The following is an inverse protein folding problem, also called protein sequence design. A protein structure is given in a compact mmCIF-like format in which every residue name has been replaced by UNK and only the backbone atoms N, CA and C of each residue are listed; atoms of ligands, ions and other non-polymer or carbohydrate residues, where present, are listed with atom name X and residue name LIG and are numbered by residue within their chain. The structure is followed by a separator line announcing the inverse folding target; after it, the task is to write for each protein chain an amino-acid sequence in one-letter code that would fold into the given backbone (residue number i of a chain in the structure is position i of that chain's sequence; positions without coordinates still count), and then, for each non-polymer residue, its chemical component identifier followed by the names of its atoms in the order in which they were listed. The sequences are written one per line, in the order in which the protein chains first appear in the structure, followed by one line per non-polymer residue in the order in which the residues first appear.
data_IF_187691563618
#
_entry.id   IF_187691563618
#
_cell.length_a   1.000
_cell.length_b   1.000
_cell.length_c   1.000
_cell.angle_alpha   90.00
_cell.angle_beta   90.00
_cell.angle_gamma   90.00
#
_symmetry.space_group_name_H-M   'P 1'
#
loop_
_entity.id
_entity.type
_entity.pdbx_description
1 polymer ?
#
# COMPACT_ATOMS: atom_id res chain seq x y z
N UNK A 1 42.39 16.98 -3.82
CA UNK A 1 42.14 16.06 -2.10
C UNK A 1 40.58 15.74 -1.96
N UNK A 2 39.83 15.21 -2.91
CA UNK A 2 38.51 14.90 -2.81
C UNK A 2 38.16 13.67 -3.75
N UNK A 3 38.35 12.38 -3.32
CA UNK A 3 37.62 11.75 -3.30
C UNK A 3 38.04 10.34 -3.05
N UNK A 4 39.33 9.99 -1.95
CA UNK A 4 39.59 9.10 -1.18
C UNK A 4 38.53 8.34 -0.26
N UNK A 5 37.60 9.08 0.40
CA UNK A 5 36.60 8.44 1.73
C UNK A 5 35.66 7.92 0.50
N UNK A 6 34.99 8.10 -0.64
CA UNK A 6 33.90 7.75 -2.18
C UNK A 6 34.25 6.27 -2.46
N UNK A 7 35.34 6.49 -2.82
CA UNK A 7 36.25 5.02 -2.58
C UNK A 7 36.09 3.87 -2.10
N UNK A 8 36.33 4.08 -0.74
CA UNK A 8 36.46 3.31 0.19
C UNK A 8 35.19 2.60 0.76
N UNK A 9 34.51 3.20 0.67
CA UNK A 9 32.81 3.63 0.82
C UNK A 9 32.00 2.28 -0.07
N UNK A 10 32.44 2.79 -1.59
CA UNK A 10 31.78 1.98 -2.53
C UNK A 10 32.50 0.50 -2.54
N UNK A 11 34.23 0.28 -2.14
CA UNK A 11 34.48 -0.95 -2.22
C UNK A 11 33.83 -2.01 -0.52
N UNK A 12 33.80 -1.37 0.23
CA UNK A 12 32.96 -1.56 1.73
C UNK A 12 31.57 -2.11 0.80
N UNK A 13 30.97 -1.39 0.01
CA UNK A 13 29.64 -1.74 -0.36
C UNK A 13 29.65 -2.86 -1.28
N UNK A 14 30.78 -2.99 -2.26
CA UNK A 14 30.54 -3.89 -3.24
C UNK A 14 30.95 -5.07 -2.45
N UNK A 15 32.25 -4.74 -1.66
CA UNK A 15 32.35 -6.26 -0.66
C UNK A 15 30.81 -6.82 0.13
N UNK A 16 30.17 -6.53 0.78
CA UNK A 16 29.19 -6.67 1.27
C UNK A 16 28.00 -7.50 0.33
N UNK A 17 27.72 -6.65 -0.55
CA UNK A 17 26.87 -7.22 -2.37
C UNK A 17 27.38 -7.96 -2.46
N UNK A 18 28.47 -8.58 -2.25
CA UNK A 18 29.13 -10.03 -2.38
C UNK A 18 28.94 -10.97 -1.90
N UNK A 19 29.36 -10.74 -0.53
CA UNK A 19 29.34 -11.48 0.47
C UNK A 19 27.61 -11.79 0.30
N UNK A 20 27.02 -10.95 0.19
CA UNK A 20 25.18 -11.39 0.46
C UNK A 20 25.00 -12.31 -1.21
N UNK A 21 25.22 -11.88 -2.40
CA UNK A 21 25.04 -12.05 -3.63
C UNK A 21 25.67 -13.76 -4.05
N UNK A 22 26.65 -14.24 -3.51
CA UNK A 22 27.47 -15.36 -3.67
C UNK A 22 26.77 -16.10 -2.03
N UNK A 23 25.46 -16.73 -2.16
CA UNK A 23 24.34 -17.34 -1.15
C UNK A 23 25.48 -18.32 -0.19
N UNK A 24 25.78 -17.16 0.52
CA UNK A 24 26.71 -17.48 2.09
C UNK A 24 25.39 -17.99 3.24
N UNK A 25 24.93 -19.34 3.07
CA UNK A 25 23.61 -19.50 3.81
C UNK A 25 24.00 -18.69 5.17
N UNK A 26 25.08 -18.57 5.92
CA UNK A 26 25.20 -18.17 7.17
C UNK A 26 24.55 -16.57 7.35
N UNK A 27 24.84 -15.74 6.44
CA UNK A 27 24.16 -14.75 6.42
C UNK A 27 22.41 -14.34 6.23
N UNK A 28 21.88 -15.46 5.51
CA UNK A 28 20.45 -15.39 5.23
C UNK A 28 19.62 -15.88 6.68
N UNK A 29 20.82 -17.27 7.41
CA UNK A 29 20.05 -18.11 8.61
C UNK A 29 20.24 -16.86 9.42
N UNK A 30 21.55 -16.12 10.18
CA UNK A 30 21.42 -15.28 10.61
C UNK A 30 20.62 -13.86 10.86
N UNK A 31 20.27 -13.66 9.83
CA UNK A 31 18.82 -12.46 9.29
C UNK A 31 18.10 -13.04 9.90
N UNK A 32 17.44 -14.25 9.49
CA UNK A 32 15.98 -14.90 9.80
C UNK A 32 16.14 -15.50 11.41
N UNK A 33 16.92 -15.67 11.94
CA UNK A 33 17.37 -16.07 13.21
C UNK A 33 16.82 -14.60 14.33
N UNK A 34 17.93 -13.90 14.09
CA UNK A 34 17.74 -12.18 14.05
C UNK A 34 16.07 -11.80 14.32
N UNK A 35 15.45 -11.67 13.01
CA UNK A 35 14.19 -11.77 12.96
C UNK A 35 13.22 -12.45 13.94
N UNK A 36 13.36 -13.70 13.98
CA UNK A 36 12.32 -14.57 14.38
C UNK A 36 12.75 -14.58 16.26
N UNK A 37 14.11 -14.76 16.51
CA UNK A 37 14.40 -15.48 17.94
C UNK A 37 14.98 -14.35 18.57
N UNK A 38 15.68 -12.54 17.93
CA UNK A 38 15.90 -11.94 18.65
C UNK A 38 14.68 -11.17 19.02
N UNK A 39 15.73 -10.77 20.79
CA UNK A 39 14.92 -9.67 21.27
C UNK A 39 14.39 -8.28 20.53
N UNK A 40 13.27 -7.22 20.81
CA UNK A 40 12.81 -6.07 20.40
C UNK A 40 13.74 -5.43 19.18
N UNK A 41 14.83 -4.95 20.10
CA UNK A 41 16.09 -4.49 19.22
C UNK A 41 17.06 -4.55 18.82
N UNK A 42 17.21 -6.36 18.44
CA UNK A 42 17.95 -7.05 18.01
C UNK A 42 17.11 -6.87 16.23
N UNK A 43 15.30 -7.27 16.75
CA UNK A 43 14.87 -7.30 14.96
C UNK A 43 14.52 -5.77 14.70
N UNK A 44 14.72 -4.60 14.87
CA UNK A 44 14.42 -3.96 15.14
C UNK A 44 15.53 -3.56 14.26
N UNK A 45 17.08 -3.02 14.70
CA UNK A 45 18.74 -3.22 13.84
C UNK A 45 18.51 -4.00 12.81
N UNK A 46 18.07 -5.14 12.76
CA UNK A 46 18.03 -6.57 11.64
C UNK A 46 17.32 -5.90 10.53
N UNK A 47 15.64 -5.20 10.81
CA UNK A 47 15.01 -4.48 9.95
C UNK A 47 15.47 -3.43 9.22
N UNK A 48 15.90 -2.11 10.09
CA UNK A 48 16.58 -1.44 9.53
C UNK A 48 17.72 -1.53 8.70
N UNK A 49 18.89 -2.35 9.17
CA UNK A 49 19.82 -3.07 8.48
C UNK A 49 19.29 -3.80 7.09
N UNK A 50 18.09 -4.26 6.74
CA UNK A 50 17.89 -5.02 5.70
C UNK A 50 17.37 -3.65 5.04
N UNK A 51 16.72 -2.47 5.66
CA UNK A 51 16.06 -1.47 4.92
C UNK A 51 16.97 -0.18 4.27
N UNK A 52 18.16 -0.05 5.08
CA UNK A 52 19.10 0.48 4.44
C UNK A 52 20.04 -0.21 3.40
N UNK A 53 20.06 -2.12 3.27
CA UNK A 53 21.05 -2.60 2.19
C UNK A 53 20.20 -2.41 1.32
N UNK A 54 18.52 -2.43 1.24
CA UNK A 54 17.68 -2.62 0.03
C UNK A 54 17.67 -0.87 -0.71
N UNK A 55 17.64 0.17 0.13
CA UNK A 55 18.25 1.36 -0.20
C UNK A 55 19.28 2.20 -0.75
N UNK A 56 20.24 1.66 -0.06
CA UNK A 56 21.74 2.16 -0.46
C UNK A 56 22.77 1.20 -1.52
N UNK A 57 22.36 -0.25 -0.95
CA UNK A 57 23.45 -0.85 -1.83
C UNK A 57 22.67 -1.29 -3.13
N UNK A 58 21.82 -1.19 -3.61
CA UNK A 58 20.87 -2.01 -4.79
C UNK A 58 21.37 -3.03 -4.96
N UNK A 59 21.00 -3.59 -3.65
CA UNK A 59 20.75 -5.21 -4.16
C UNK A 59 19.58 -5.28 -4.58
N UNK A 60 20.10 -6.18 -5.79
CA UNK A 60 18.85 -6.71 -6.86
C UNK A 60 18.36 -7.38 -5.73
N UNK A 61 17.23 -7.29 -5.44
CA UNK A 61 16.21 -7.92 -5.18
C UNK A 61 15.72 -9.36 -6.02
N UNK A 62 16.05 -9.00 -7.04
CA UNK A 62 15.96 -9.99 -8.33
C UNK A 62 16.16 -11.16 -8.08
N UNK A 63 16.85 -11.68 -6.99
CA UNK A 63 17.15 -13.14 -6.84
C UNK A 63 18.04 -13.00 -5.52
N UNK A 64 17.53 -12.30 -4.62
CA UNK A 64 18.40 -12.20 -3.28
C UNK A 64 17.66 -13.59 -2.05
N UNK A 65 18.65 -14.10 -1.63
CA UNK A 65 18.12 -15.29 -1.11
C UNK A 65 17.54 -14.94 0.06
N UNK A 66 17.29 -13.86 0.29
CA UNK A 66 16.55 -13.06 1.71
C UNK A 66 14.68 -13.15 1.05
N UNK A 67 14.73 -12.47 -0.13
CA UNK A 67 13.40 -11.89 -0.97
C UNK A 67 12.83 -13.65 -1.34
N UNK A 68 13.38 -14.46 -1.79
CA UNK A 68 13.38 -15.72 -2.09
C UNK A 68 12.35 -16.71 -0.42
N UNK A 69 12.90 -15.90 -0.06
CA UNK A 69 12.43 -16.96 1.73
C UNK A 69 10.69 -16.08 1.69
N UNK A 70 9.70 -17.11 1.93
CA UNK A 70 8.45 -16.92 2.08
C UNK A 70 8.41 -15.94 3.95
N UNK A 71 9.11 -16.65 4.79
CA UNK A 71 8.86 -16.57 6.07
C UNK A 71 9.50 -15.32 6.70
N UNK A 72 9.90 -14.43 5.37
CA UNK A 72 10.66 -13.19 5.55
C UNK A 72 9.17 -12.44 5.75
N UNK A 73 8.08 -12.35 5.03
CA UNK A 73 7.11 -11.31 4.86
C UNK A 73 6.44 -11.68 6.31
N UNK A 74 6.28 -12.89 6.84
CA UNK A 74 5.57 -13.32 7.87
C UNK A 74 6.06 -12.38 9.03
N UNK A 75 7.54 -12.62 9.39
CA UNK A 75 8.60 -11.72 10.29
C UNK A 75 8.39 -10.50 10.29
N UNK A 76 8.32 -9.98 9.10
CA UNK A 76 8.08 -8.20 8.92
C UNK A 76 6.52 -8.01 9.63
N UNK A 77 5.54 -9.09 8.56
CA UNK A 77 4.44 -8.28 9.09
C UNK A 77 4.64 -8.63 10.76
N UNK A 78 4.93 -9.79 11.54
CA UNK A 78 4.72 -9.40 12.96
C UNK A 78 4.76 -8.77 13.45
N UNK A 79 6.41 -8.23 12.87
CA UNK A 79 7.32 -6.72 13.69
C UNK A 79 6.37 -5.32 13.42
N UNK A 80 5.81 -5.76 12.42
CA UNK A 80 4.55 -4.23 11.88
C UNK A 80 3.36 -4.50 13.30
N UNK A 81 3.01 -5.75 13.68
CA UNK A 81 1.91 -5.75 14.55
C UNK A 81 2.32 -5.94 16.05
N UNK A 82 3.83 -6.20 16.39
CA UNK A 82 4.21 -6.72 17.60
C UNK A 82 4.95 -5.40 18.23
N UNK A 83 5.21 -4.53 17.46
CA UNK A 83 6.39 -3.35 17.86
C UNK A 83 4.52 -2.76 18.49
N UNK A 84 4.83 -2.22 20.21
CA UNK A 84 4.10 -1.72 20.63
C UNK A 84 3.74 0.25 20.20
N UNK A 85 3.64 0.30 19.07
CA UNK A 85 3.85 1.58 18.15
C UNK A 85 4.97 2.03 18.26
N UNK A 86 5.95 1.07 18.21
CA UNK A 86 7.43 2.06 18.23
C UNK A 86 7.46 2.57 16.59
N UNK A 87 7.24 3.68 16.47
CA UNK A 87 7.08 4.41 14.60
C UNK A 87 8.25 4.06 14.17
N UNK A 88 9.80 3.72 14.85
CA UNK A 88 10.92 3.51 13.88
C UNK A 88 10.88 2.20 13.09
N UNK A 89 10.30 1.09 14.21
CA UNK A 89 9.80 -0.32 14.06
C UNK A 89 9.30 -0.89 12.45
N UNK A 90 7.72 0.29 12.81
CA UNK A 90 7.03 0.20 11.91
C UNK A 90 7.37 0.88 10.42
N UNK A 91 8.40 2.12 10.21
CA UNK A 91 8.94 2.42 9.44
C UNK A 91 10.03 1.53 8.42
N UNK A 92 10.88 1.44 9.37
CA UNK A 92 11.96 0.40 8.66
C UNK A 92 11.41 -1.21 8.10
N UNK A 93 10.13 -1.80 9.02
CA UNK A 93 9.86 -2.66 8.97
C UNK A 93 8.91 -2.59 7.18
N UNK A 94 8.20 -1.33 7.37
CA UNK A 94 7.39 -1.08 5.85
C UNK A 94 8.01 -0.56 4.71
N UNK A 95 9.31 0.42 5.35
CA UNK A 95 10.32 0.75 3.89
C UNK A 95 10.97 -0.68 3.49
N UNK A 96 11.40 -1.35 3.77
CA UNK A 96 11.99 -2.98 3.72
C UNK A 96 11.04 -3.68 2.66
N UNK A 97 9.38 -3.82 3.49
CA UNK A 97 8.67 -4.56 2.14
C UNK A 97 8.19 -3.25 1.43
N UNK A 98 8.28 -2.53 0.93
CA UNK A 98 7.60 -1.74 0.05
C UNK A 98 9.02 -1.82 -1.00
N UNK A 99 10.25 -2.33 -0.58
CA UNK A 99 11.35 -2.26 -1.16
C UNK A 99 11.23 -3.84 -1.45
N UNK A 100 10.60 -4.76 -0.93
CA UNK A 100 10.86 -6.68 -1.60
C UNK A 100 9.49 -6.25 -2.90
N UNK A 101 8.35 -5.97 -2.44
CA UNK A 101 7.14 -5.84 -3.21
C UNK A 101 6.83 -4.97 -4.64
N UNK A 102 8.42 -4.44 -4.68
CA UNK A 102 8.74 -3.79 -6.15
C UNK A 102 8.49 -4.59 -7.30
N UNK A 103 9.31 -5.95 -6.89
CA UNK A 103 9.03 -7.07 -7.40
C UNK A 103 7.81 -7.67 -7.37
N UNK A 104 7.07 -7.89 -8.49
CA UNK A 104 5.72 -8.24 -8.56
C UNK A 104 5.58 -9.34 -8.13
N UNK A 105 6.52 -10.66 -8.10
CA UNK A 105 6.59 -11.90 -8.32
C UNK A 105 6.60 -12.26 -6.36
N UNK A 106 6.71 -10.89 -5.59
CA UNK A 106 6.94 -10.90 -4.25
C UNK A 106 6.24 -10.61 -3.45
N UNK A 107 4.31 -9.39 -4.55
CA UNK A 107 3.53 -9.23 -3.79
C UNK A 107 2.59 -10.35 -3.40
N UNK A 108 2.61 -11.56 -4.13
CA UNK A 108 1.60 -12.68 -4.41
C UNK A 108 1.75 -13.48 -2.34
N UNK A 109 3.36 -12.93 -2.32
CA UNK A 109 3.85 -13.87 -1.41
C UNK A 109 3.74 -13.17 0.41
N UNK A 110 3.99 -11.77 0.36
CA UNK A 110 3.35 -10.69 1.02
C UNK A 110 2.07 -11.12 1.36
N UNK A 111 1.43 -10.86 0.28
CA UNK A 111 -0.15 -11.49 0.15
C UNK A 111 -0.92 -12.65 1.05
N UNK A 112 0.12 -13.51 0.94
CA UNK A 112 -0.26 -15.12 1.29
C UNK A 112 -0.12 -15.05 2.81
N UNK A 113 1.43 -14.08 3.03
CA UNK A 113 1.44 -13.91 4.26
C UNK A 113 0.81 -13.36 5.43
N UNK A 114 -0.48 -12.55 5.32
CA UNK A 114 -1.71 -12.05 5.46
C UNK A 114 -1.15 -10.27 5.48
N UNK A 115 -0.70 -10.10 4.24
CA UNK A 115 -0.23 -8.44 4.88
C UNK A 115 -1.25 -7.47 4.23
N UNK A 116 -2.55 -7.92 3.69
CA UNK A 116 -3.51 -7.42 3.43
C UNK A 116 -4.37 -6.60 5.03
N UNK A 117 -4.26 -8.03 5.69
CA UNK A 117 -5.25 -8.26 7.21
C UNK A 117 -4.16 -7.15 8.15
N UNK A 118 -2.71 -7.08 7.91
CA UNK A 118 -1.79 -6.67 9.08
C UNK A 118 -2.15 -5.09 8.42
N UNK A 119 -1.93 -4.58 7.29
CA UNK A 119 -1.66 -3.01 6.67
C UNK A 119 -3.40 -2.63 6.65
N UNK A 120 -4.62 -3.82 7.13
CA UNK A 120 -5.88 -2.84 7.21
C UNK A 120 -5.53 -2.47 8.19
N UNK A 121 -5.38 -3.39 9.38
CA UNK A 121 -5.47 -3.50 10.86
C UNK A 121 -4.15 -1.89 11.55
N UNK A 122 -3.38 -1.94 10.74
CA UNK A 122 -2.48 -0.34 10.98
C UNK A 122 -3.08 0.98 10.18
N UNK A 123 -3.46 0.50 9.26
CA UNK A 123 -4.26 2.15 8.53
C UNK A 123 -5.49 2.60 9.50
N UNK A 124 -5.95 1.62 10.01
CA UNK A 124 -7.53 1.50 10.95
C UNK A 124 -6.84 2.59 12.00
N UNK A 125 -5.53 2.33 12.89
CA UNK A 125 -5.13 3.04 13.60
C UNK A 125 -5.47 4.48 13.87
N UNK A 126 -6.12 5.48 14.58
CA UNK A 126 -6.35 6.63 14.77
C UNK A 126 -5.31 7.21 14.84
N UNK A 127 -3.98 7.16 15.25
CA UNK A 127 -3.18 7.72 15.76
C UNK A 127 -1.88 7.56 14.91
N UNK A 128 -2.22 6.80 13.40
CA UNK A 128 -0.89 6.91 12.26
C UNK A 128 -0.61 7.66 11.95
N UNK A 129 0.51 8.08 12.48
CA UNK A 129 1.74 8.83 11.77
C UNK A 129 1.43 9.07 9.88
N UNK A 130 1.41 10.57 9.70
CA UNK A 130 1.26 10.86 7.90
C UNK A 130 2.43 9.69 7.10
N UNK A 131 3.04 9.64 7.72
CA UNK A 131 4.69 8.65 6.72
C UNK A 131 3.95 7.20 6.74
N UNK A 132 3.59 7.03 8.16
CA UNK A 132 3.63 5.28 7.96
C UNK A 132 2.18 5.30 7.25
N UNK A 133 1.27 6.25 7.05
CA UNK A 133 0.08 6.34 5.87
C UNK A 133 0.51 5.99 4.79
N UNK A 134 1.44 6.77 4.23
CA UNK A 134 1.21 7.00 3.17
C UNK A 134 2.39 5.58 2.44
N UNK A 135 2.85 4.88 3.26
CA UNK A 135 3.74 3.60 3.23
C UNK A 135 3.04 2.49 3.07
N UNK A 136 1.76 2.84 3.93
CA UNK A 136 1.03 1.24 3.81
C UNK A 136 -0.03 1.64 3.01
N UNK A 137 -0.52 2.69 2.55
CA UNK A 137 -1.13 3.09 1.42
C UNK A 137 -0.82 2.57 -0.27
N UNK A 138 0.55 2.99 0.02
CA UNK A 138 1.55 2.67 -1.14
C UNK A 138 1.40 0.85 -1.39
N UNK A 139 1.97 0.44 0.00
CA UNK A 139 1.65 -1.28 0.12
C UNK A 139 0.75 -1.83 -0.40
N UNK A 140 -0.71 -1.27 -0.25
CA UNK A 140 -2.33 -1.60 -0.44
C UNK A 140 -2.33 -1.13 -2.37
N UNK A 141 -1.91 -0.04 -2.89
CA UNK A 141 -1.60 0.18 -4.10
C UNK A 141 -0.96 -0.65 -4.58
N UNK A 142 0.23 -1.39 -4.24
CA UNK A 142 1.15 -2.10 -5.27
C UNK A 142 0.64 -3.22 -5.15
N UNK A 143 -0.40 -4.19 -3.68
CA UNK A 143 -1.15 -5.11 -3.81
C UNK A 143 -2.38 -5.43 -4.37
N UNK A 144 -2.90 -4.15 -4.75
CA UNK A 144 -4.28 -4.37 -5.99
C UNK A 144 -3.61 -4.32 -7.43
N UNK A 145 -2.51 -4.36 -7.51
CA UNK A 145 -1.80 -4.69 -8.69
C UNK A 145 -1.64 -6.11 -9.32
N UNK A 146 -1.80 -6.91 -8.58
CA UNK A 146 -1.92 -8.35 -8.74
C UNK A 146 -3.38 -9.10 -8.26
N UNK A 147 -4.09 -10.30 -8.54
CA UNK A 147 -5.70 -10.74 -8.70
C UNK A 147 -5.71 -10.99 -7.36
N UNK A 148 -4.71 -11.76 -6.39
CA UNK A 148 -4.72 -12.15 -5.01
C UNK A 148 -5.19 -11.03 -4.12
N UNK A 149 -4.16 -9.69 -4.18
CA UNK A 149 -4.55 -8.84 -3.50
C UNK A 149 -5.67 -7.70 -3.64
N UNK A 150 -6.08 -7.56 -5.04
CA UNK A 150 -7.69 -6.98 -5.25
C UNK A 150 -8.37 -8.20 -4.43
N UNK A 151 -8.44 -9.66 -4.68
CA UNK A 151 -9.76 -10.31 -3.98
C UNK A 151 -9.57 -9.82 -2.19
N UNK A 152 -8.56 -9.99 -1.99
CA UNK A 152 -8.25 -10.20 -0.67
C UNK A 152 -8.88 -8.64 -0.42
N UNK A 153 -8.45 -7.40 -0.91
CA UNK A 153 -8.61 -5.91 -0.57
C UNK A 153 -10.13 -5.89 -0.67
N UNK A 154 -10.95 -7.05 -1.81
CA UNK A 154 -12.34 -6.49 -2.03
C UNK A 154 -13.39 -7.37 -1.34
N UNK A 155 -12.74 -8.43 -0.73
CA UNK A 155 -13.56 -9.55 0.44
C UNK A 155 -13.36 -8.40 1.84
N UNK A 156 -12.30 -7.96 2.38
CA UNK A 156 -12.37 -6.84 3.55
C UNK A 156 -12.93 -5.45 3.10
N UNK A 157 -14.21 -5.64 3.71
CA UNK A 157 -15.06 -3.94 4.00
C UNK A 157 -14.05 -2.93 4.38
N UNK A 158 -13.65 -3.56 5.36
CA UNK A 158 -13.07 -2.73 6.45
C UNK A 158 -11.54 -2.20 5.92
N UNK A 159 -10.58 -2.88 5.00
CA UNK A 159 -9.88 -2.33 4.26
C UNK A 159 -10.10 -1.32 3.34
N UNK A 160 -11.24 -1.20 2.57
CA UNK A 160 -11.94 -0.35 1.36
C UNK A 160 -12.41 1.12 2.46
N UNK A 161 -13.07 0.67 3.94
CA UNK A 161 -13.55 1.50 4.34
C UNK A 161 -11.58 2.52 4.89
N UNK A 162 -11.14 2.04 5.75
CA UNK A 162 -10.14 2.01 6.16
C UNK A 162 -9.21 2.86 5.04
N UNK A 163 -9.10 2.89 3.75
CA UNK A 163 -8.78 3.60 2.69
C UNK A 163 -9.56 5.07 2.54
N UNK A 164 -10.75 4.90 2.40
CA UNK A 164 -11.89 5.96 2.40
C UNK A 164 -11.46 7.11 3.56
N UNK A 165 -11.38 6.60 4.48
CA UNK A 165 -10.93 7.33 6.10
C UNK A 165 -9.96 8.26 5.23
N UNK A 166 -8.62 8.30 4.98
CA UNK A 166 -7.04 8.57 4.76
C UNK A 166 -7.46 9.26 3.43
N UNK A 167 -8.28 9.18 1.87
CA UNK A 167 -8.37 9.61 1.23
C UNK A 167 -8.37 11.71 1.28
N UNK A 168 -8.11 11.85 2.41
CA UNK A 168 -8.20 13.45 2.31
C UNK A 168 -7.50 14.29 3.88
N UNK A 169 -6.92 12.85 4.26
CA UNK A 169 -6.28 13.12 6.21
C UNK A 169 -5.12 13.16 6.13
N UNK A 170 -4.09 12.64 5.00
CA UNK A 170 -2.88 12.77 5.37
C UNK A 170 -2.00 13.41 4.56
N UNK A 171 -1.03 13.36 2.94
CA UNK A 171 -0.41 13.87 2.01
C UNK A 171 -1.62 13.55 0.54
N UNK A 172 -0.67 14.42 0.08
CA UNK A 172 -1.28 14.54 -1.45
C UNK A 172 -0.77 12.95 -2.40
N UNK A 173 0.35 12.52 -1.77
CA UNK A 173 1.13 10.98 -2.56
C UNK A 173 -0.03 10.14 -1.53
N UNK A 174 -0.20 10.48 -0.38
CA UNK A 174 -1.29 9.16 0.12
C UNK A 174 -2.57 9.25 0.00
N UNK A 175 -2.99 10.61 -1.08
CA UNK A 175 -3.90 10.39 -1.30
C UNK A 175 -4.80 9.71 -2.52
N UNK A 176 -3.26 9.77 -3.68
CA UNK A 176 -2.89 9.59 -4.82
C UNK A 176 -2.83 8.04 -4.92
N UNK A 177 -2.28 7.56 -4.01
CA UNK A 177 -2.03 5.96 -3.57
C UNK A 177 -3.89 5.61 -2.86
N UNK A 178 -4.26 6.36 -2.40
CA UNK A 178 -5.85 5.57 -1.92
C UNK A 178 -6.71 5.83 -3.31
N UNK A 179 -6.55 6.88 -3.80
CA UNK A 179 -7.60 6.81 -5.05
C UNK A 179 -7.31 6.01 -5.79
N UNK A 180 -5.64 5.72 -6.05
CA UNK A 180 -5.22 4.71 -7.09
C UNK A 180 -5.86 3.30 -6.46
N UNK A 181 -5.85 3.16 -5.83
CA UNK A 181 -6.80 1.36 -4.90
C UNK A 181 -8.15 1.67 -5.59
N UNK A 182 -8.84 2.73 -4.85
CA UNK A 182 -9.96 2.52 -5.30
C UNK A 182 -10.77 2.58 -6.69
N UNK A 183 -10.12 3.01 -7.20
CA UNK A 183 -10.27 3.40 -8.98
C UNK A 183 -9.92 1.52 -9.56
N UNK A 184 -8.62 1.38 -9.23
CA UNK A 184 -7.90 0.15 -9.75
C UNK A 184 -9.33 -0.84 -9.53
N UNK A 185 -9.95 -1.10 -8.04
CA UNK A 185 -10.82 -2.24 -7.93
C UNK A 185 -12.13 -1.59 -7.95
N UNK A 186 -12.70 -0.55 -8.42
CA UNK A 186 -14.20 0.15 -8.63
C UNK A 186 -14.22 0.57 -10.21
N UNK A 187 -13.32 0.64 -11.11
CA UNK A 187 -13.68 1.29 -12.53
C UNK A 187 -12.56 -0.07 -13.01
N UNK A 188 -11.30 -0.15 -13.14
CA UNK A 188 -10.37 -0.86 -13.95
C UNK A 188 -10.92 -2.39 -13.76
N UNK A 189 -11.31 -3.03 -12.97
CA UNK A 189 -11.59 -4.59 -12.17
C UNK A 189 -13.16 -4.37 -12.04
N UNK A 190 -14.06 -3.37 -11.79
CA UNK A 190 -15.33 -3.78 -11.53
C UNK A 190 -15.69 -4.16 -10.66
N UNK A 191 -14.82 -4.37 -9.23
CA UNK A 191 -15.86 -5.17 -8.14
C UNK A 191 -16.47 -4.26 -7.13
N UNK A 192 -18.14 -5.18 -7.55
CA UNK A 192 -18.76 -4.35 -7.30
C UNK A 192 -18.81 -4.28 -5.30
N UNK A 193 -18.17 -5.55 -4.71
CA UNK A 193 -18.21 -5.16 -3.01
C UNK A 193 -17.33 -4.18 -3.20
N UNK A 194 -16.28 -3.77 -3.49
CA UNK A 194 -15.51 -2.42 -3.53
C UNK A 194 -16.27 -1.40 -3.69
N UNK A 195 -16.96 -1.63 -4.28
CA UNK A 195 -17.86 -0.20 -5.11
C UNK A 195 -19.14 -0.11 -3.63
N UNK A 196 -19.28 -1.12 -3.31
CA UNK A 196 -20.67 -0.58 -2.52
C UNK A 196 -20.09 0.12 -0.84
N UNK A 197 -18.79 -0.71 -0.34
CA UNK A 197 -18.09 -0.07 0.63
C UNK A 197 -17.48 1.14 0.80
N UNK A 198 -16.95 1.83 -1.00
CA UNK A 198 -16.76 2.84 -1.34
C UNK A 198 -17.75 4.02 -0.81
N UNK A 199 -19.10 3.33 -1.50
CA UNK A 199 -20.77 4.23 -1.46
C UNK A 199 -21.12 4.41 0.33
N UNK A 200 -20.84 3.16 1.01
CA UNK A 200 -21.55 3.24 2.60
C UNK A 200 -20.77 4.13 2.98
N UNK A 201 -19.11 4.08 2.98
CA UNK A 201 -18.41 4.91 3.71
C UNK A 201 -17.91 6.01 3.66
N UNK A 202 -18.85 6.97 2.86
CA UNK A 202 -19.21 7.96 2.64
C UNK A 202 -18.25 8.51 1.36
N UNK A 203 -17.76 7.96 0.58
CA UNK A 203 -16.61 7.82 -0.20
C UNK A 203 -17.09 8.99 -1.28
N UNK A 204 -18.09 8.48 -1.92
CA UNK A 204 -18.54 9.41 -3.14
C UNK A 204 -18.68 11.35 -2.85
N UNK A 205 -18.96 11.90 -1.60
CA UNK A 205 -18.50 12.76 -0.75
C UNK A 205 -17.17 13.07 -0.71
N UNK A 206 -16.36 11.71 -0.15
CA UNK A 206 -15.10 12.32 0.11
C UNK A 206 -14.57 12.74 -1.72
N UNK A 207 -14.83 11.92 -2.33
CA UNK A 207 -14.53 12.26 -4.34
C UNK A 207 -14.77 13.53 -4.43
N UNK A 208 -16.00 13.55 -4.39
CA UNK A 208 -16.33 15.39 -4.60
C UNK A 208 -15.76 15.91 -4.33
N UNK A 209 -15.27 16.44 -2.62
CA UNK A 209 -14.56 17.20 -2.38
C UNK A 209 -13.10 17.15 -2.74
N UNK A 210 -12.66 16.13 -3.18
CA UNK A 210 -11.43 16.30 -3.72
C UNK A 210 -10.97 16.68 -5.04
N UNK A 211 -12.13 16.28 -5.88
CA UNK A 211 -12.34 17.41 -7.56
C UNK A 211 -12.41 18.61 -7.39
N UNK A 212 -13.06 19.28 -5.88
CA UNK A 212 -13.23 20.57 -5.94
C UNK A 212 -11.45 20.63 -5.77
N UNK A 213 -11.04 20.02 -4.96
CA UNK A 213 -9.07 20.71 -4.38
C UNK A 213 -8.48 20.61 -5.24
N UNK A 214 -7.17 21.02 -4.95
CA UNK A 214 -5.88 21.37 -5.85
C UNK A 214 -5.41 19.94 -6.43
N UNK A 215 -6.07 18.70 -6.54
CA UNK A 215 -5.45 17.47 -6.40
C UNK A 215 -4.82 17.35 -7.98
N UNK A 216 -3.89 16.43 -8.14
CA UNK A 216 -3.24 16.09 -9.20
C UNK A 216 -4.01 16.19 -10.95
N UNK A 217 -3.66 16.36 -11.72
CA UNK A 217 -4.54 15.86 -13.12
C UNK A 217 -4.86 14.50 -13.26
N UNK A 218 -4.11 13.56 -13.07
CA UNK A 218 -3.98 11.65 -12.81
C UNK A 218 -5.33 11.68 -11.20
N UNK A 219 -5.08 12.04 -10.86
CA UNK A 219 -5.62 12.19 -9.28
C UNK A 219 -7.26 12.65 -9.91
N UNK A 220 -7.48 13.82 -10.40
CA UNK A 220 -8.73 14.46 -10.96
C UNK A 220 -9.06 13.55 -11.91
N UNK A 221 -8.69 12.50 -12.81
CA UNK A 221 -9.19 11.75 -14.03
C UNK A 221 -9.66 10.76 -12.96
N UNK A 222 -9.51 10.09 -12.44
CA UNK A 222 -9.65 9.31 -11.27
C UNK A 222 -11.08 9.13 -10.71
N UNK A 223 -10.98 10.29 -10.06
CA UNK A 223 -12.17 10.73 -9.49
C UNK A 223 -13.46 11.01 -10.28
N UNK A 224 -13.20 11.56 -11.63
CA UNK A 224 -14.18 11.38 -12.64
C UNK A 224 -14.78 9.90 -12.79
N UNK A 225 -13.94 8.95 -13.04
CA UNK A 225 -13.93 7.79 -13.42
C UNK A 225 -15.35 7.48 -12.03
N UNK A 226 -14.78 7.02 -11.42
CA UNK A 226 -15.22 6.49 -9.86
C UNK A 226 -16.61 7.01 -9.81
N UNK A 227 -17.02 8.75 -9.90
CA UNK A 227 -17.98 9.25 -9.81
C UNK A 227 -19.38 8.66 -10.89
N UNK A 228 -18.55 8.30 -12.24
CA UNK A 228 -19.15 7.49 -13.63
C UNK A 228 -19.92 6.23 -12.85
N UNK A 229 -18.99 5.41 -12.08
CA UNK A 229 -19.26 4.08 -11.83
C UNK A 229 -20.66 4.05 -10.75
N UNK A 230 -20.76 5.09 -9.66
CA UNK A 230 -21.59 5.19 -8.90
C UNK A 230 -23.20 6.12 -9.42
N UNK A 231 -22.83 6.79 -10.14
CA UNK A 231 -24.36 7.49 -11.42
C UNK A 231 -24.57 6.14 -12.00
N UNK A 232 -24.28 4.83 -12.60
CA UNK A 232 -24.56 3.96 -13.46
C UNK A 232 -24.89 2.73 -12.35
N UNK A 233 -24.57 2.76 -11.46
CA UNK A 233 -25.22 1.95 -10.81
C UNK A 233 -26.35 2.51 -9.73
N UNK A 234 -26.62 3.76 -9.60
CA UNK A 234 -27.88 4.40 -9.01
C UNK A 234 -29.00 4.39 -10.34
N UNK A 235 -28.42 4.46 -11.72
CA UNK A 235 -29.55 4.50 -12.54
C UNK A 235 -30.79 2.79 -12.81
N UNK A 236 -29.83 1.48 -12.63
CA UNK A 236 -30.20 0.84 -11.88
C UNK A 236 -31.26 0.30 -10.69
N UNK A 237 -31.29 1.23 -10.36
CA UNK A 237 -31.71 1.40 -8.77
C UNK A 237 -32.54 2.42 -8.35
N UNK A 238 -34.14 2.46 -8.85
CA UNK A 238 -34.97 3.54 -8.63
C UNK A 238 -34.23 5.19 -9.51
N UNK A 239 -34.40 5.54 -10.26
CA UNK A 239 -34.81 6.53 -10.66
C UNK A 239 -36.52 6.52 -11.75
N UNK A 240 -37.64 7.09 -10.79
CA UNK A 240 -39.16 6.83 -11.52
C UNK A 240 -38.51 8.01 -12.09
N UNK A 241 -38.64 8.19 -13.75
CA UNK A 241 -38.72 9.16 -14.67
C UNK A 241 -39.92 10.12 -14.32
N UNK A 242 -40.09 11.38 -13.54
CA UNK A 242 -41.14 11.99 -13.19
C UNK A 242 -41.56 12.21 -14.98
N UNK A 243 -42.67 11.75 -15.10
CA UNK A 243 -43.85 11.51 -16.96
C UNK A 243 -43.89 13.31 -16.41
N UNK A 244 -43.71 14.35 -16.50
CA UNK A 244 -44.32 15.45 -16.52
C UNK A 244 -44.80 15.86 -17.60
N UNK A 245 -46.62 15.17 -18.14
CA UNK A 245 -47.24 15.90 -19.00
C UNK A 245 -47.40 17.05 -18.77
N UNK A 246 -46.71 17.81 -19.70
CA UNK A 246 -46.43 19.44 -20.14
C UNK A 246 -48.43 19.53 -20.19
N UNK A 247 -48.79 20.20 -19.14
CA UNK A 247 -50.43 20.86 -19.80
C UNK A 247 -49.89 21.76 -20.50
N UNK A 248 -50.16 22.07 -21.80
CA UNK A 248 -49.94 22.84 -22.73
C UNK A 248 -50.92 24.67 -21.97
N UNK A 249 -50.49 24.90 -21.11
CA UNK A 249 -51.71 26.48 -20.80
C UNK A 249 -51.59 27.32 -22.21
N UNK A 250 -52.25 27.52 -23.06
CA UNK A 250 -52.63 28.60 -24.19
C UNK A 250 -52.93 30.10 -22.76
N UNK A 251 -52.41 31.18 -23.35
CA UNK A 251 -53.33 32.43 -23.25
C UNK A 251 -54.16 32.91 -23.64
N UNK A 252 -54.68 33.31 -22.98
CA UNK A 252 -56.54 34.06 -23.42
C UNK A 252 -56.09 35.51 -24.42
#
# INVERSE_FOLDING_TARGET
MKNLGKDDAEEHANALKSMVGTGNCDLKAAIMMGLKQGKLELRIAVARFLELMAARLCLELHSSPISEDDEIYSELLRLITTSDLNPDTMDASLSFLTRLVVLKRNRVKMIRAGGVKVLTAVLSQAELSAPLSEKVLKLLEMSSGCKEGRNEICTSETCVRAIVKKVLKVSNAATEHAVTVLWSLCCLFGDKRAASALAESNGMAKILLLLQSNCSPAVRQMCRDLLRVFRCSSKNSCVSWYDTKTSHIMPF
#
